data_IF_623976745185
#
_entry.id   IF_623976745185
#
_cell.length_a   1.000
_cell.length_b   1.000
_cell.length_c   1.000
_cell.angle_alpha   90.00
_cell.angle_beta   90.00
_cell.angle_gamma   90.00
#
_symmetry.space_group_name_H-M   'P 1'
#
loop_
_entity.id
_entity.type
_entity.pdbx_description
1 polymer ?
#
# COMPACT_ATOMS: atom_id res chain seq x y z
N UNK A 1 12.09 21.66 10.53
CA UNK A 1 10.41 21.56 9.51
C UNK A 1 9.54 22.52 9.85
N UNK A 2 9.46 23.19 8.92
CA UNK A 2 8.43 24.58 9.01
C UNK A 2 7.37 23.79 9.86
N UNK A 3 6.57 24.57 11.07
CA UNK A 3 5.45 23.74 11.31
C UNK A 3 4.13 24.73 10.62
N UNK A 4 3.25 23.27 10.54
CA UNK A 4 1.99 23.54 10.28
C UNK A 4 1.19 23.05 10.63
N UNK A 5 -0.66 23.68 10.71
CA UNK A 5 -1.43 22.86 11.06
C UNK A 5 -1.54 21.93 10.57
N UNK A 6 -2.45 20.97 11.52
CA UNK A 6 -2.56 19.64 11.36
C UNK A 6 -4.05 19.43 11.60
N UNK A 7 -5.00 18.80 10.75
CA UNK A 7 -6.57 18.72 10.70
C UNK A 7 -7.12 17.13 10.90
N UNK A 8 -7.87 16.77 11.84
CA UNK A 8 -8.34 15.69 11.74
C UNK A 8 -9.94 15.76 11.28
N UNK A 9 -10.71 16.34 10.63
CA UNK A 9 -11.78 16.28 9.96
C UNK A 9 -13.05 15.30 10.03
N UNK A 10 -13.40 14.90 10.54
CA UNK A 10 -14.30 13.90 10.44
C UNK A 10 -16.23 13.67 9.23
N UNK A 11 -15.76 14.69 8.62
CA UNK A 11 -16.75 15.06 7.21
C UNK A 11 -15.77 15.81 6.22
N UNK A 12 -16.80 15.32 4.89
CA UNK A 12 -16.18 15.50 3.68
C UNK A 12 -16.21 17.56 3.81
N UNK A 13 -17.47 18.07 4.24
CA UNK A 13 -17.77 19.05 4.59
C UNK A 13 -16.74 20.04 5.45
N UNK A 14 -16.32 19.79 6.73
CA UNK A 14 -15.31 20.18 7.69
C UNK A 14 -14.18 20.31 6.58
N UNK A 15 -13.54 18.90 6.09
CA UNK A 15 -12.47 19.04 5.13
C UNK A 15 -12.20 20.56 3.80
N UNK A 16 -13.63 20.68 3.47
CA UNK A 16 -13.40 21.50 2.06
C UNK A 16 -13.67 22.84 2.74
N UNK A 17 -13.95 23.18 4.28
CA UNK A 17 -14.31 24.10 4.92
C UNK A 17 -12.56 24.86 5.72
N UNK A 18 -11.72 23.80 5.83
CA UNK A 18 -10.56 23.92 5.65
C UNK A 18 -9.65 24.01 4.86
N UNK A 19 -9.72 23.43 3.37
CA UNK A 19 -9.08 23.97 2.17
C UNK A 19 -9.71 25.26 1.86
N UNK A 20 -10.89 26.08 1.82
CA UNK A 20 -11.77 27.28 1.63
C UNK A 20 -10.41 28.28 2.58
N UNK A 21 -10.83 27.81 3.99
CA UNK A 21 -9.80 28.58 5.04
C UNK A 21 -8.75 29.02 4.62
N UNK A 22 -7.38 27.79 4.32
CA UNK A 22 -6.47 27.69 3.79
C UNK A 22 -6.43 28.36 2.24
N UNK A 23 -7.42 28.99 1.25
CA UNK A 23 -7.05 28.94 0.17
C UNK A 23 -5.75 28.77 -0.78
N UNK A 24 -6.31 27.45 -0.89
CA UNK A 24 -4.91 26.26 -1.34
C UNK A 24 -3.52 26.21 -0.85
N UNK A 25 -3.15 27.08 0.34
CA UNK A 25 -2.00 26.56 0.81
C UNK A 25 -2.23 24.97 2.09
N UNK A 26 -3.44 24.40 2.09
CA UNK A 26 -3.19 23.66 2.72
C UNK A 26 -3.41 22.39 1.65
N UNK A 27 -3.14 21.39 2.35
CA UNK A 27 -3.03 19.69 1.52
C UNK A 27 -3.64 18.76 2.04
N UNK A 28 -4.54 17.93 1.53
CA UNK A 28 -5.26 16.69 1.96
C UNK A 28 -4.03 15.86 1.67
N UNK A 29 -4.12 14.68 3.15
CA UNK A 29 -3.31 13.33 3.32
C UNK A 29 -4.21 12.44 3.61
N UNK A 30 -3.89 11.51 2.82
CA UNK A 30 -4.36 10.11 3.34
C UNK A 30 -3.33 9.51 3.71
N UNK A 31 -2.90 8.23 3.32
CA UNK A 31 -2.37 7.28 4.51
C UNK A 31 -0.76 8.26 4.52
N UNK A 32 -0.68 9.34 3.66
CA UNK A 32 0.80 10.04 4.29
C UNK A 32 2.31 9.48 3.86
N UNK A 33 2.11 7.89 3.33
CA UNK A 33 3.58 7.74 2.92
C UNK A 33 4.36 7.69 2.02
N UNK A 34 3.70 9.03 1.00
CA UNK A 34 4.59 10.10 -0.09
C UNK A 34 4.08 11.37 0.56
N UNK A 35 3.03 12.03 0.63
CA UNK A 35 3.34 13.09 1.92
C UNK A 35 4.04 13.66 2.70
N UNK A 36 4.21 12.74 3.36
CA UNK A 36 4.99 12.93 4.65
C UNK A 36 6.70 13.49 3.85
N UNK A 37 6.94 12.36 3.02
CA UNK A 37 8.13 12.45 2.52
C UNK A 37 8.55 13.70 2.05
N UNK A 38 7.41 14.26 1.43
CA UNK A 38 7.62 15.59 0.08
C UNK A 38 7.93 16.56 1.13
N UNK A 39 7.01 16.47 3.01
CA UNK A 39 7.04 17.52 3.82
C UNK A 39 8.31 17.43 4.39
N UNK A 40 9.29 16.15 5.00
CA UNK A 40 10.75 16.47 5.15
C UNK A 40 11.60 16.46 4.32
N UNK A 41 11.63 16.60 2.79
CA UNK A 41 12.62 16.85 1.78
C UNK A 41 11.98 18.10 1.52
N UNK A 42 11.31 19.53 2.21
CA UNK A 42 11.00 20.65 1.58
C UNK A 42 10.24 20.69 0.40
N UNK A 43 10.21 19.75 -0.65
CA UNK A 43 9.30 19.91 -1.97
C UNK A 43 7.90 20.55 -1.14
N UNK A 44 7.34 19.75 -0.28
CA UNK A 44 5.84 20.53 0.06
C UNK A 44 6.00 21.33 1.39
N UNK A 45 5.40 22.62 1.54
CA UNK A 45 5.79 23.29 2.66
C UNK A 45 4.13 24.17 2.89
N UNK A 46 3.33 23.25 2.90
CA UNK A 46 1.73 23.49 3.33
C UNK A 46 1.44 24.52 4.90
N UNK A 47 0.86 25.14 5.23
CA UNK A 47 0.50 25.60 6.16
C UNK A 47 -0.11 24.94 6.85
N UNK A 48 -1.36 23.80 6.69
CA UNK A 48 -1.61 22.59 7.25
C UNK A 48 -2.09 21.85 6.40
N UNK A 49 -2.11 20.34 7.12
CA UNK A 49 -2.52 19.14 6.94
C UNK A 49 -3.53 18.63 7.27
N UNK A 50 -4.61 18.30 5.90
CA UNK A 50 -6.18 17.87 5.87
C UNK A 50 -6.20 16.30 5.86
N UNK A 51 -5.85 15.88 7.27
CA UNK A 51 -5.88 14.06 7.49
C UNK A 51 -7.39 13.49 6.88
N UNK A 52 -7.76 12.84 5.78
CA UNK A 52 -8.91 12.29 5.10
C UNK A 52 -9.12 11.16 5.99
N UNK A 53 -8.16 10.41 6.79
CA UNK A 53 -8.46 9.44 7.58
C UNK A 53 -9.78 9.51 8.71
N UNK A 54 -10.20 10.20 8.98
CA UNK A 54 -10.75 10.11 9.95
C UNK A 54 -12.58 10.24 9.85
N UNK A 55 -12.63 10.81 8.41
CA UNK A 55 -13.88 10.95 7.54
C UNK A 55 -13.95 9.19 6.86
N UNK A 56 -15.33 8.73 7.90
CA UNK A 56 -15.86 7.17 7.49
C UNK A 56 -16.03 6.90 6.27
N UNK A 57 -17.03 7.54 5.60
CA UNK A 57 -16.91 7.88 4.07
C UNK A 57 -16.50 7.56 3.62
N UNK A 58 -15.44 7.77 3.35
CA UNK A 58 -13.92 7.58 2.51
C UNK A 58 -13.62 5.87 2.59
N UNK A 59 -13.61 5.09 3.52
CA UNK A 59 -13.21 3.80 3.75
C UNK A 59 -14.35 2.93 3.17
N UNK A 60 -13.59 1.32 3.18
CA UNK A 60 -14.11 0.43 2.87
C UNK A 60 -14.03 -0.17 1.81
N UNK A 61 -14.55 -1.44 1.80
CA UNK A 61 -14.81 -2.20 0.50
C UNK A 61 -16.51 -2.87 0.34
N UNK A 62 -17.47 -1.96 -0.63
CA UNK A 62 -18.50 -2.64 -0.66
C UNK A 62 -19.25 -2.94 -1.85
N UNK A 63 -19.81 -4.13 -1.77
CA UNK A 63 -20.24 -4.41 -3.02
C UNK A 63 -21.75 -4.26 -3.02
N UNK A 64 -22.30 -3.70 -4.54
CA UNK A 64 -23.43 -3.25 -4.37
C UNK A 64 -24.01 -4.13 -5.70
N UNK A 65 -25.13 -4.18 -6.54
CA UNK A 65 -25.72 -4.88 -7.16
C UNK A 65 -24.80 -4.16 -8.97
N UNK A 66 -24.06 -4.99 -9.34
CA UNK A 66 -23.10 -4.78 -10.96
C UNK A 66 -21.78 -3.71 -10.56
N UNK A 67 -22.11 -3.59 -9.16
CA UNK A 67 -20.33 -3.02 -8.94
C UNK A 67 -19.42 -3.44 -7.64
N UNK A 68 -18.49 -3.40 -7.48
CA UNK A 68 -17.31 -3.23 -6.20
C UNK A 68 -16.94 -1.97 -5.99
N UNK A 69 -17.59 -1.24 -4.89
CA UNK A 69 -16.96 0.38 -4.63
C UNK A 69 -16.13 -0.04 -3.15
N UNK A 70 -14.92 0.63 -3.59
CA UNK A 70 -13.80 1.20 -2.51
C UNK A 70 -13.70 2.89 -2.45
N UNK A 71 -13.72 2.66 -1.22
CA UNK A 71 -13.29 4.40 -0.60
C UNK A 71 -11.77 4.56 -0.73
N UNK A 72 -11.76 5.83 -0.90
CA UNK A 72 -10.60 6.23 -1.95
C UNK A 72 -9.42 6.00 -0.44
N UNK A 73 -9.59 5.85 0.93
CA UNK A 73 -9.39 5.57 2.06
C UNK A 73 -8.96 4.77 2.30
N UNK A 74 -9.46 3.40 1.53
CA UNK A 74 -9.15 1.81 1.64
C UNK A 74 -7.65 1.47 1.05
N UNK A 75 -7.33 0.97 2.67
CA UNK A 75 -5.73 0.34 2.65
C UNK A 75 -5.46 -0.25 1.55
N UNK A 76 -4.07 -0.65 1.14
CA UNK A 76 -3.07 -1.24 -0.21
C UNK A 76 -3.53 -2.56 0.66
N UNK A 77 -3.53 -2.92 2.24
CA UNK A 77 -3.71 -4.43 2.88
C UNK A 77 -5.22 -4.54 3.02
N UNK A 78 -6.20 -4.20 2.88
CA UNK A 78 -7.50 -4.33 2.77
C UNK A 78 -7.74 -5.37 1.78
N UNK A 79 -7.19 -4.54 0.55
CA UNK A 79 -7.33 -4.92 -1.15
C UNK A 79 -6.34 -6.24 -1.06
N UNK A 80 -5.29 -6.21 -0.81
CA UNK A 80 -4.77 -7.19 -0.88
C UNK A 80 -5.14 -8.37 -0.27
N UNK A 81 -5.72 -8.33 1.00
CA UNK A 81 -6.60 -9.75 1.76
C UNK A 81 -8.04 -9.76 1.45
N UNK A 82 -8.79 -8.70 0.98
CA UNK A 82 -9.93 -8.82 1.24
C UNK A 82 -10.98 -9.97 0.40
N UNK A 83 -11.38 -10.57 0.34
CA UNK A 83 -12.41 -12.19 -0.39
C UNK A 83 -12.96 -11.31 -1.43
N UNK A 84 -13.51 -10.47 -1.12
CA UNK A 84 -14.38 -9.85 -2.50
C UNK A 84 -13.36 -9.35 -3.84
N UNK A 85 -12.30 -8.61 -2.86
CA UNK A 85 -11.61 -8.00 -4.09
C UNK A 85 -10.96 -9.43 -4.59
N UNK A 86 -10.53 -10.19 -3.76
CA UNK A 86 -9.46 -11.76 -4.34
C UNK A 86 -10.37 -12.37 -5.80
N UNK A 87 -11.94 -12.24 -5.60
CA UNK A 87 -12.61 -12.84 -6.35
C UNK A 87 -13.01 -12.00 -7.62
N UNK A 88 -13.69 -11.11 -7.57
CA UNK A 88 -13.85 -9.35 -8.20
C UNK A 88 -12.79 -9.06 -9.08
N UNK A 89 -11.70 -8.69 -8.19
CA UNK A 89 -10.86 -8.02 -8.97
C UNK A 89 -9.13 -8.41 -8.89
N UNK A 90 -9.25 -9.33 -9.39
CA UNK A 90 -8.04 -10.65 -8.87
C UNK A 90 -6.75 -9.81 -9.49
N UNK A 91 -6.57 -8.93 -10.60
CA UNK A 91 -5.25 -7.88 -11.02
C UNK A 91 -5.49 -6.92 -10.07
N UNK A 92 -6.19 -6.28 -9.29
CA UNK A 92 -6.43 -5.52 -8.44
C UNK A 92 -5.13 -5.95 -6.96
N UNK A 93 -5.84 -7.19 -6.84
CA UNK A 93 -5.24 -8.07 -5.82
C UNK A 93 -4.22 -8.48 -6.14
N UNK A 94 -3.53 -8.38 -7.28
CA UNK A 94 -2.23 -9.14 -7.93
C UNK A 94 -0.99 -7.73 -7.25
N UNK A 95 -1.86 -6.56 -7.96
CA UNK A 95 -1.54 -5.24 -7.71
C UNK A 95 -1.15 -4.73 -6.51
N UNK A 96 -2.13 -4.67 -5.32
CA UNK A 96 -2.14 -4.58 -3.66
C UNK A 96 -0.66 -5.62 -2.90
N UNK A 97 -0.70 -6.67 -3.57
CA UNK A 97 0.65 -7.51 -2.83
C UNK A 97 1.72 -6.75 -3.70
N UNK A 98 2.08 -6.17 -4.49
CA UNK A 98 3.39 -5.58 -5.12
C UNK A 98 3.79 -4.43 -4.81
N UNK A 99 2.35 -3.45 -4.23
CA UNK A 99 2.66 -1.92 -3.81
C UNK A 99 3.71 -2.05 -2.84
N UNK A 100 4.69 -1.76 -2.79
CA UNK A 100 5.95 -1.59 -1.41
C UNK A 100 5.72 -2.61 -0.50
N UNK A 101 6.36 -1.84 0.67
CA UNK A 101 6.63 -3.23 1.77
C UNK A 101 5.13 -3.07 2.63
N UNK A 102 5.03 -3.97 3.45
CA UNK A 102 3.82 -4.29 4.47
C UNK A 102 3.36 -3.17 5.19
N UNK A 103 4.35 -2.65 6.02
CA UNK A 103 4.57 -0.88 6.65
C UNK A 103 3.74 -0.26 5.94
N UNK A 104 3.95 -0.34 4.34
CA UNK A 104 3.34 1.16 3.54
C UNK A 104 2.15 1.04 3.79
N UNK A 105 1.97 -0.86 3.06
CA UNK A 105 0.26 -1.30 2.46
C UNK A 105 -0.73 -0.70 3.73
N UNK A 106 -0.16 -0.75 5.08
CA UNK A 106 -1.22 -1.26 6.18
C UNK A 106 -1.17 0.28 6.36
N UNK A 107 -0.68 1.44 5.71
CA UNK A 107 -1.52 3.09 5.51
C UNK A 107 -1.11 3.66 4.37
N UNK A 108 -0.60 2.96 3.67
CA UNK A 108 -1.28 3.72 2.06
C UNK A 108 -2.54 3.39 1.56
N UNK A 109 -3.15 4.06 0.99
CA UNK A 109 -4.20 4.44 0.26
C UNK A 109 -4.61 3.97 -1.46
N UNK A 110 -5.47 3.20 -1.58
CA UNK A 110 -5.51 3.33 -3.04
C UNK A 110 -5.79 4.87 -3.58
N UNK A 111 -7.14 5.35 -3.06
CA UNK A 111 -7.06 6.55 -4.07
C UNK A 111 -5.67 7.97 -3.34
N UNK A 112 -4.82 7.64 -2.57
CA UNK A 112 -3.82 8.54 -2.27
C UNK A 112 -2.69 7.75 -3.37
N UNK A 113 -2.93 6.31 -3.81
CA UNK A 113 -1.75 6.12 -4.83
C UNK A 113 -1.94 6.87 -6.62
N UNK A 114 -3.24 6.79 -6.52
CA UNK A 114 -4.07 7.46 -7.75
C UNK A 114 -3.49 8.91 -7.90
N UNK A 115 -4.15 9.97 -6.54
CA UNK A 115 -3.95 11.03 -6.77
C UNK A 115 -2.45 11.67 -6.71
N UNK A 116 -1.64 10.32 -6.52
CA UNK A 116 -0.08 11.04 -6.66
C UNK A 116 0.23 10.95 -7.88
N UNK A 117 -0.91 10.24 -8.83
CA UNK A 117 -0.52 10.31 -10.39
C UNK A 117 1.03 10.00 -10.96
N UNK A 118 1.43 9.09 -9.90
CA UNK A 118 3.04 8.52 -10.58
C UNK A 118 2.90 7.90 -11.90
N UNK A 119 3.83 7.78 -12.93
CA UNK A 119 3.43 6.77 -13.88
C UNK A 119 3.93 5.64 -13.79
N UNK A 120 4.28 5.50 -12.66
CA UNK A 120 5.01 3.80 -11.84
C UNK A 120 3.73 3.27 -11.34
N UNK A 121 2.75 3.90 -11.29
CA UNK A 121 1.50 3.74 -9.57
C UNK A 121 0.87 2.13 -10.45
N UNK A 122 1.38 1.23 -9.25
CA UNK A 122 0.96 -0.17 -10.04
C UNK A 122 -0.86 -0.71 -9.57
N UNK A 123 -1.34 0.82 -9.50
CA UNK A 123 -2.94 0.47 -8.91
C UNK A 123 -4.13 0.93 -10.09
N UNK A 124 -2.88 1.63 -11.28
CA UNK A 124 -3.77 2.42 -12.30
C UNK A 124 -4.25 1.37 -13.21
N UNK A 125 -3.06 0.64 -13.78
CA UNK A 125 -3.38 -0.55 -14.84
C UNK A 125 -4.54 -1.48 -14.48
N UNK A 126 -4.56 -1.95 -13.20
CA UNK A 126 -5.71 -3.06 -13.27
C UNK A 126 -7.08 -2.05 -13.16
N UNK A 127 -7.39 -1.25 -12.29
CA UNK A 127 -8.49 -0.08 -12.59
C UNK A 127 -8.68 0.00 -13.97
N UNK A 128 -7.78 0.72 -14.87
CA UNK A 128 -8.21 1.05 -16.61
C UNK A 128 -8.96 -0.27 -17.16
N UNK A 129 -8.14 -1.22 -16.96
CA UNK A 129 -8.47 -2.69 -17.87
C UNK A 129 -9.93 -3.48 -17.50
N UNK A 130 -10.38 -2.20 -15.72
CA UNK A 130 -11.67 -3.14 -15.37
C UNK A 130 -12.55 -2.48 -15.67
N UNK A 131 -11.97 -0.80 -16.15
CA UNK A 131 -13.18 -0.10 -16.45
C UNK A 131 -13.77 1.08 -15.72
N UNK A 132 -12.78 1.40 -14.46
CA UNK A 132 -13.52 1.75 -13.12
C UNK A 132 -13.49 3.34 -13.33
N UNK A 133 -14.65 3.42 -12.91
CA UNK A 133 -15.20 5.19 -12.21
C UNK A 133 -14.72 5.40 -11.46
N UNK A 134 -14.43 7.05 -11.02
CA UNK A 134 -13.78 7.33 -9.61
C UNK A 134 -14.88 8.37 -9.88
N UNK A 135 -15.40 8.56 -8.28
CA UNK A 135 -16.03 9.56 -7.77
C UNK A 135 -15.04 10.66 -7.20
N UNK A 136 -15.52 11.64 -7.80
CA UNK A 136 -14.89 12.76 -6.83
C UNK A 136 -15.64 14.22 -6.38
N UNK A 137 -15.59 14.30 -5.27
CA UNK A 137 -16.25 15.43 -4.35
C UNK A 137 -15.57 16.56 -4.39
N UNK A 138 -16.16 17.96 -4.57
CA UNK A 138 -15.91 19.25 -3.81
C UNK A 138 -16.60 19.89 -3.38
N UNK A 139 -16.25 21.39 -3.21
CA UNK A 139 -17.15 22.16 -2.29
C UNK A 139 -18.61 22.53 -3.40
N UNK A 140 -18.11 22.26 -5.01
CA UNK A 140 -19.41 22.51 -5.67
C UNK A 140 -20.32 21.37 -5.99
N UNK A 141 -20.51 20.23 -5.68
CA UNK A 141 -20.65 18.67 -5.47
C UNK A 141 -19.99 17.67 -5.79
N UNK A 142 -20.60 16.84 -6.49
CA UNK A 142 -20.10 15.49 -6.48
C UNK A 142 -19.86 14.96 -7.89
N UNK A 143 -18.74 14.56 -8.62
CA UNK A 143 -19.06 14.15 -10.03
C UNK A 143 -18.06 12.59 -10.44
N UNK A 144 -18.63 11.62 -11.69
CA UNK A 144 -17.81 10.64 -11.82
C UNK A 144 -16.63 11.15 -12.98
N UNK A 145 -15.29 10.19 -13.12
CA UNK A 145 -14.41 10.34 -14.18
C UNK A 145 -14.35 9.02 -14.38
N UNK A 146 -14.61 8.71 -15.66
CA UNK A 146 -13.82 7.35 -15.78
C UNK A 146 -12.03 7.62 -16.13
N UNK A 147 -11.68 6.04 -15.36
CA UNK A 147 -10.52 6.54 -14.73
C UNK A 147 -9.37 6.58 -15.97
N UNK A 148 -9.36 6.18 -17.27
CA UNK A 148 -9.03 6.92 -18.51
C UNK A 148 -8.26 8.29 -18.90
N UNK A 149 -9.45 9.10 -18.12
CA UNK A 149 -9.34 10.54 -18.10
C UNK A 149 -8.90 11.46 -17.18
N UNK A 150 -8.67 10.19 -15.80
CA UNK A 150 -8.25 10.65 -14.51
C UNK A 150 -6.88 11.51 -14.46
N UNK A 151 -6.06 10.95 -15.84
CA UNK A 151 -4.47 11.25 -15.09
C UNK A 151 -3.89 12.17 -16.69
N UNK A 152 -3.49 12.76 -16.29
CA UNK A 152 -3.25 14.16 -17.58
C UNK A 152 -1.46 14.73 -17.85
N UNK A 153 -0.58 13.98 -16.62
CA UNK A 153 0.83 13.66 -16.88
C UNK A 153 1.36 13.25 -15.22
N UNK A 154 2.90 13.23 -15.45
CA UNK A 154 3.59 12.58 -14.17
C UNK A 154 2.80 14.09 -12.78
N UNK A 155 2.58 12.99 -12.05
CA UNK A 155 2.29 13.90 -11.01
C UNK A 155 1.01 14.41 -10.92
N UNK A 156 0.49 14.88 -12.54
CA UNK A 156 -1.36 15.39 -12.82
C UNK A 156 -2.22 14.65 -12.85
N UNK A 157 -3.44 15.26 -12.83
CA UNK A 157 -4.54 14.72 -12.64
C UNK A 157 -5.68 15.66 -13.08
N UNK A 158 -6.84 15.52 -13.50
CA UNK A 158 -7.81 16.12 -13.49
C UNK A 158 -8.68 16.85 -12.29
N UNK A 159 -8.50 16.48 -11.10
CA UNK A 159 -8.84 16.97 -10.04
C UNK A 159 -8.86 18.82 -10.02
N UNK A 160 -9.67 19.63 -9.54
CA UNK A 160 -9.90 20.87 -9.12
C UNK A 160 -9.31 21.06 -8.03
N UNK A 161 -8.96 22.07 -7.41
CA UNK A 161 -8.16 22.57 -6.20
C UNK A 161 -9.55 22.55 -4.90
N UNK A 162 -9.37 21.66 -4.17
CA UNK A 162 -10.00 21.34 -2.86
C UNK A 162 -11.22 20.32 -3.13
N UNK A 163 -10.95 19.07 -4.73
CA UNK A 163 -11.74 18.47 -4.97
C UNK A 163 -11.08 16.89 -3.89
N UNK A 164 -11.60 16.29 -3.51
CA UNK A 164 -11.18 14.80 -2.88
C UNK A 164 -11.93 14.02 -3.70
N UNK A 165 -10.77 12.87 -4.07
CA UNK A 165 -11.01 11.58 -4.79
C UNK A 165 -12.10 10.70 -3.38
N UNK A 166 -13.19 10.42 -3.29
CA UNK A 166 -13.86 9.62 -2.45
C UNK A 166 -14.71 8.67 -2.60
N UNK A 167 -15.07 8.00 -3.99
CA UNK A 167 -14.83 6.46 -4.10
C UNK A 167 -14.56 5.90 -5.34
N UNK A 168 -13.61 4.51 -6.31
CA UNK A 168 -13.36 4.13 -6.96
C UNK A 168 -14.25 3.13 -6.98
N UNK A 169 -15.07 2.87 -8.34
CA UNK A 169 -16.27 1.56 -8.28
C UNK A 169 -15.73 1.31 -9.89
N UNK A 170 -15.81 0.06 -9.15
CA UNK A 170 -15.26 -1.09 -10.59
C UNK A 170 -16.66 -1.97 -10.61
N UNK A 171 -16.81 -1.77 -12.13
CA UNK A 171 -17.95 -2.85 -12.49
C UNK A 171 -17.73 -4.56 -12.41
N UNK A 172 -19.25 -5.01 -12.50
CA UNK A 172 -18.56 -6.27 -12.36
C UNK A 172 -18.60 -7.17 -13.82
N UNK A 173 -17.71 -7.82 -13.23
CA UNK A 173 -16.83 -8.33 -14.83
C UNK A 173 -18.14 -9.64 -15.04
N UNK A 174 -18.05 -9.69 -16.48
CA UNK A 174 -18.29 -10.72 -17.36
C UNK A 174 -18.22 -12.04 -17.25
N UNK A 175 -19.23 -12.94 -17.27
CA UNK A 175 -18.76 -14.53 -17.12
C UNK A 175 -18.01 -14.87 -18.32
N UNK A 176 -16.95 -15.91 -18.25
CA UNK A 176 -15.96 -16.70 -18.81
C UNK A 176 -14.47 -15.16 -19.29
N UNK A 177 -14.05 -14.56 -18.19
CA UNK A 177 -13.27 -13.88 -18.59
C UNK A 177 -12.23 -13.81 -16.92
N UNK A 178 -10.75 -13.85 -17.55
CA UNK A 178 -9.43 -13.49 -17.00
C UNK A 178 -9.06 -12.65 -16.53
N UNK A 179 -8.11 -12.26 -15.94
CA UNK A 179 -7.46 -11.10 -15.43
C UNK A 179 -5.98 -10.96 -14.99
N UNK A 180 -5.19 -10.43 -14.98
CA UNK A 180 -3.69 -10.59 -14.17
C UNK A 180 -3.06 -9.25 -14.26
N UNK A 181 -2.19 -9.34 -13.53
CA UNK A 181 -1.33 -7.95 -13.13
C UNK A 181 -0.46 -8.61 -12.96
N UNK A 182 1.29 -7.45 -13.32
CA UNK A 182 2.47 -7.87 -13.74
C UNK A 182 2.87 -6.96 -13.20
N UNK A 183 4.39 -6.83 -12.55
CA UNK A 183 5.27 -6.05 -12.53
C UNK A 183 6.54 -6.43 -12.57
N UNK A 184 7.35 -5.50 -13.07
CA UNK A 184 9.18 -5.70 -13.50
C UNK A 184 10.22 -4.45 -12.26
N UNK A 185 10.42 -4.85 -11.30
CA UNK A 185 11.04 -3.31 -10.50
C UNK A 185 12.74 -4.32 -10.71
N UNK A 186 13.70 -3.13 -10.37
CA UNK A 186 15.22 -3.95 -10.00
C UNK A 186 15.49 -5.16 -8.37
N UNK A 187 14.29 -4.89 -7.56
CA UNK A 187 13.95 -5.61 -6.55
C UNK A 187 12.70 -5.97 -5.98
N UNK A 188 11.88 -7.07 -5.74
CA UNK A 188 10.94 -7.07 -5.20
C UNK A 188 10.06 -6.13 -4.83
N UNK A 189 10.17 -5.26 -3.94
CA UNK A 189 10.17 -3.97 -3.39
C UNK A 189 10.25 -2.90 -3.83
N UNK A 190 10.26 -2.23 -5.24
CA UNK A 190 10.61 -0.87 -6.21
C UNK A 190 9.56 -0.39 -6.58
N UNK A 191 10.02 0.45 -7.04
CA UNK A 191 9.12 1.59 -8.01
C UNK A 191 9.29 0.96 -9.40
N UNK A 192 7.94 0.61 -10.33
CA UNK A 192 8.14 -0.33 -11.54
C UNK A 192 9.20 0.12 -12.58
N UNK A 193 9.66 -0.65 -13.02
CA UNK A 193 10.39 -0.13 -14.51
C UNK A 193 9.02 -0.37 -15.40
N UNK A 194 7.90 -1.12 -15.43
CA UNK A 194 7.44 -1.68 -16.29
C UNK A 194 6.39 -2.59 -15.38
N UNK A 195 4.85 -2.37 -15.60
CA UNK A 195 3.72 -2.97 -15.00
C UNK A 195 2.77 -3.32 -16.01
N UNK A 196 2.22 -3.91 -16.43
CA UNK A 196 0.98 -4.30 -16.88
C UNK A 196 -0.55 -5.37 -16.68
N UNK A 197 -1.59 -4.64 -16.56
CA UNK A 197 -3.10 -5.52 -16.48
C UNK A 197 -3.26 -5.93 -17.77
N UNK A 198 -3.57 -6.79 -17.49
CA UNK A 198 -4.53 -7.84 -18.72
C UNK A 198 -5.93 -7.86 -18.23
N UNK A 199 -7.20 -7.66 -18.52
CA UNK A 199 -8.40 -8.27 -18.85
C UNK A 199 -8.92 -9.27 -20.41
N UNK A 200 -9.22 -10.32 -20.10
CA UNK A 200 -9.51 -11.20 -21.67
C UNK A 200 -10.88 -11.87 -21.39
N UNK A 201 -12.24 -11.57 -21.92
CA UNK A 201 -13.20 -12.61 -22.15
C UNK A 201 -13.31 -13.36 -23.35
N UNK A 202 -13.13 -14.79 -23.42
CA UNK A 202 -12.91 -15.30 -24.40
C UNK A 202 -14.60 -16.43 -24.87
N UNK A 203 -14.52 -16.61 -26.36
CA UNK A 203 -15.36 -17.58 -26.63
C UNK A 203 -15.20 -18.64 -27.20
N UNK A 204 -14.99 -19.95 -27.13
CA UNK A 204 -15.07 -20.92 -27.58
C UNK A 204 -13.24 -20.77 -28.41
N UNK A 205 -12.80 -20.14 -27.37
CA UNK A 205 -10.75 -20.33 -27.89
C UNK A 205 -10.95 -18.90 -28.55
N UNK A 206 -11.55 -18.29 -28.84
CA UNK A 206 -11.65 -16.79 -29.62
C UNK A 206 -11.69 -15.62 -28.34
N UNK A 207 -10.26 -14.68 -28.64
CA UNK A 207 -11.32 -13.45 -27.85
C UNK A 207 -12.27 -12.81 -28.38
N UNK A 208 -13.55 -12.39 -27.53
CA UNK A 208 -14.07 -11.54 -27.54
C UNK A 208 -13.70 -10.00 -27.57
N UNK A 209 -13.41 -10.16 -26.48
CA UNK A 209 -12.75 -8.48 -25.51
C UNK A 209 -11.79 -8.80 -24.91
N UNK A 210 -10.79 -7.65 -24.90
CA UNK A 210 -9.80 -7.71 -24.17
C UNK A 210 -9.33 -5.99 -23.88
N UNK A 211 -8.68 -6.08 -22.72
CA UNK A 211 -8.40 -4.67 -22.57
C UNK A 211 -6.90 -5.10 -21.88
N UNK A 212 -6.18 -3.67 -22.12
CA UNK A 212 -4.81 -4.29 -21.82
C UNK A 212 -3.89 -2.58 -21.38
N UNK A 213 -3.53 -2.48 -19.93
CA UNK A 213 -2.84 -1.66 -19.48
C UNK A 213 -1.60 -1.51 -19.41
N UNK A 214 -0.83 -0.68 -19.76
CA UNK A 214 0.49 -0.42 -18.76
C UNK A 214 1.09 1.02 -18.59
N UNK A 215 1.47 0.69 -16.97
CA UNK A 215 2.50 1.89 -16.89
C UNK A 215 3.61 1.65 -16.62
N UNK A 216 4.78 2.85 -16.22
CA UNK A 216 5.89 3.62 -16.14
C UNK A 216 6.86 3.15 -17.73
N UNK A 217 5.63 3.34 -18.84
CA UNK A 217 6.38 2.86 -20.32
C UNK A 217 5.43 4.15 -21.07
N UNK A 218 5.15 5.40 -20.18
CA UNK A 218 4.35 6.65 -20.91
C UNK A 218 4.60 7.77 -19.56
N UNK A 219 3.77 8.81 -20.16
CA UNK A 219 3.85 9.79 -19.04
C UNK A 219 2.51 9.67 -18.40
N UNK A 220 1.59 8.66 -18.48
CA UNK A 220 0.30 8.23 -17.48
C UNK A 220 0.59 6.87 -17.75
N UNK A 221 -0.31 6.33 -16.77
CA UNK A 221 -0.67 4.75 -17.38
C UNK A 221 -1.56 4.38 -18.39
N UNK A 222 -1.68 3.97 -19.50
CA UNK A 222 -2.00 4.09 -20.82
C UNK A 222 -2.47 2.56 -20.99
N UNK A 223 -3.77 2.51 -21.82
CA UNK A 223 -4.77 1.80 -22.45
C UNK A 223 -3.75 1.59 -24.05
N UNK A 224 -3.54 0.13 -24.08
CA UNK A 224 -2.88 -0.39 -25.55
C UNK A 224 -4.00 -0.60 -26.30
N UNK A 225 -4.49 0.15 -26.91
CA UNK A 225 -5.72 0.13 -27.90
C UNK A 225 -5.56 -0.41 -28.85
N UNK A 226 -3.93 -0.46 -29.70
CA UNK A 226 -3.20 -0.70 -30.98
C UNK A 226 -3.52 -2.56 -30.81
N UNK A 227 -3.08 -3.34 -29.39
CA UNK A 227 -3.01 -4.38 -29.28
C UNK A 227 -4.50 -4.65 -28.81
N UNK A 228 -4.82 -4.57 -28.19
CA UNK A 228 -6.41 -4.95 -27.70
C UNK A 228 -7.17 -4.83 -29.52
N UNK A 229 -6.93 -4.06 -30.53
CA UNK A 229 -7.52 -4.09 -31.36
C UNK A 229 -6.70 -5.35 -32.79
N UNK A 230 -6.09 -5.76 -32.25
CA UNK A 230 -5.18 -6.91 -32.72
C UNK A 230 -5.49 -7.97 -32.51
N UNK A 231 -5.91 -8.25 -31.18
CA UNK A 231 -5.92 -9.27 -30.46
C UNK A 231 -7.72 -10.07 -30.67
N UNK A 232 -8.54 -8.74 -30.75
CA UNK A 232 -9.92 -8.86 -30.98
C UNK A 232 -10.49 -9.92 -31.87
N UNK A 233 -10.99 -10.96 -31.54
CA UNK A 233 -11.31 -11.76 -32.81
C UNK A 233 -10.46 -12.73 -33.26
N UNK A 234 -9.26 -12.79 -32.78
CA UNK A 234 -8.43 -13.92 -32.72
C UNK A 234 -8.54 -15.21 -32.33
N UNK A 235 -8.10 -16.44 -31.90
CA UNK A 235 -7.54 -17.53 -31.16
C UNK A 235 -6.74 -16.90 -30.14
N UNK A 236 -6.11 -17.70 -29.27
CA UNK A 236 -4.92 -16.93 -28.50
C UNK A 236 -4.35 -18.21 -28.21
N UNK A 237 -3.36 -18.41 -29.79
CA UNK A 237 -2.55 -19.37 -29.73
C UNK A 237 -1.00 -19.29 -28.95
N UNK A 238 -0.04 -19.85 -28.72
CA UNK A 238 1.61 -19.89 -28.35
C UNK A 238 2.05 -19.21 -29.42
N UNK A 239 1.64 -19.12 -30.91
CA UNK A 239 2.45 -18.72 -31.86
C UNK A 239 1.94 -17.20 -31.98
N UNK A 240 0.81 -16.63 -31.53
CA UNK A 240 0.50 -15.29 -31.40
C UNK A 240 0.99 -14.36 -30.57
N UNK A 241 1.06 -15.20 -29.57
CA UNK A 241 1.58 -14.65 -27.80
C UNK A 241 3.01 -13.71 -28.49
N UNK A 242 4.14 -13.83 -29.07
CA UNK A 242 5.31 -13.61 -29.92
C UNK A 242 4.83 -12.20 -30.56
N UNK A 243 3.96 -12.26 -31.36
CA UNK A 243 3.37 -10.97 -31.92
C UNK A 243 2.64 -10.21 -31.20
N UNK A 244 2.15 -10.50 -30.25
CA UNK A 244 1.47 -10.20 -29.42
C UNK A 244 2.38 -9.10 -28.37
N UNK A 245 3.83 -9.63 -28.28
CA UNK A 245 4.74 -9.01 -27.53
C UNK A 245 5.92 -7.65 -28.19
N UNK A 246 5.67 -7.94 -29.17
CA UNK A 246 6.41 -7.27 -30.34
C UNK A 246 5.54 -6.34 -30.56
N UNK A 247 4.11 -6.38 -30.88
CA UNK A 247 2.96 -5.26 -30.90
C UNK A 247 2.79 -4.41 -29.43
N UNK A 248 2.96 -5.07 -28.65
CA UNK A 248 3.43 -4.17 -27.17
C UNK A 248 4.28 -2.88 -27.14
N UNK A 249 5.74 -3.83 -27.34
CA UNK A 249 6.65 -3.13 -27.60
C UNK A 249 7.11 -1.79 -28.80
N UNK A 250 6.19 -1.86 -29.73
CA UNK A 250 5.97 -0.96 -30.48
C UNK A 250 5.21 0.22 -30.22
N UNK A 251 4.25 0.16 -29.31
CA UNK A 251 2.96 0.66 -29.32
C UNK A 251 3.57 1.71 -27.49
N UNK A 252 4.24 1.11 -26.81
CA UNK A 252 4.76 1.91 -25.40
C UNK A 252 5.91 3.17 -25.88
N UNK A 253 5.85 4.30 -25.12
CA UNK A 253 6.81 4.88 -25.61
C UNK A 253 7.06 5.56 -24.22
N UNK A 254 8.35 4.75 -23.69
CA UNK A 254 9.07 4.90 -22.00
C UNK A 254 9.83 5.92 -22.64
N UNK A 255 10.62 5.78 -20.85
CA UNK A 255 12.26 6.59 -21.55
C UNK A 255 12.95 6.36 -20.32
N UNK A 256 14.19 6.74 -20.96
CA UNK A 256 15.65 6.37 -19.94
C UNK A 256 15.74 7.15 -19.07
N UNK A 257 15.71 6.19 -17.59
CA UNK A 257 16.53 6.76 -16.66
C UNK A 257 17.21 5.91 -15.72
N UNK A 258 17.33 6.04 -14.63
CA UNK A 258 18.82 5.76 -13.14
C UNK A 258 18.01 3.94 -13.39
N UNK A 259 16.51 4.02 -13.82
CA UNK A 259 16.05 2.10 -13.14
C UNK A 259 16.16 1.38 -14.12
N UNK A 260 15.68 2.26 -15.93
CA UNK A 260 15.81 1.22 -16.89
C UNK A 260 15.82 1.66 -18.34
N UNK A 261 16.54 1.59 -19.67
CA UNK A 261 16.82 1.99 -20.34
C UNK A 261 15.27 1.85 -21.33
N UNK A 262 15.04 2.93 -22.07
CA UNK A 262 14.12 2.68 -22.81
C UNK A 262 13.39 1.52 -23.42
N UNK A 263 14.86 1.08 -24.65
CA UNK A 263 14.94 -0.61 -25.09
C UNK A 263 14.23 -1.60 -24.22
N UNK A 264 15.14 -1.39 -23.04
CA UNK A 264 14.47 -2.68 -22.11
C UNK A 264 13.01 -2.41 -21.66
N UNK A 265 12.54 -1.64 -21.34
CA UNK A 265 11.38 -1.34 -20.80
C UNK A 265 10.47 -1.38 -22.24
N UNK A 266 10.54 -1.20 -23.33
CA UNK A 266 9.89 -1.97 -24.27
C UNK A 266 9.36 -3.17 -24.18
N UNK A 267 10.76 -3.83 -24.20
CA UNK A 267 11.06 -5.63 -24.34
C UNK A 267 10.36 -6.20 -23.03
N UNK A 268 10.53 -6.01 -21.99
CA UNK A 268 10.07 -6.13 -20.66
C UNK A 268 8.45 -6.22 -20.76
N UNK A 269 7.89 -5.23 -21.06
CA UNK A 269 6.48 -4.88 -21.02
C UNK A 269 5.64 -5.81 -21.84
N UNK A 270 6.62 -6.15 -23.43
CA UNK A 270 6.21 -7.23 -24.07
C UNK A 270 5.60 -8.11 -23.37
N UNK A 271 6.63 -8.71 -22.74
CA UNK A 271 6.84 -9.98 -22.14
C UNK A 271 5.81 -9.74 -20.85
N UNK A 272 5.69 -8.94 -19.95
CA UNK A 272 4.83 -9.15 -19.10
C UNK A 272 3.65 -9.32 -19.20
N UNK A 273 2.52 -8.27 -20.69
CA UNK A 273 1.71 -8.42 -21.59
C UNK A 273 1.23 -10.12 -21.62
N UNK A 274 2.32 -10.63 -22.23
CA UNK A 274 1.94 -11.88 -23.10
C UNK A 274 2.15 -13.04 -21.44
N UNK A 275 2.81 -12.86 -20.80
CA UNK A 275 2.42 -13.59 -19.58
C UNK A 275 1.24 -13.14 -18.63
N UNK A 276 1.11 -11.87 -18.49
CA UNK A 276 -0.41 -11.66 -17.64
C UNK A 276 -1.27 -12.51 -18.83
N UNK A 277 -1.33 -12.53 -19.85
CA UNK A 277 -2.38 -13.05 -20.90
C UNK A 277 -2.48 -14.60 -20.48
N UNK A 278 -1.23 -14.77 -20.43
CA UNK A 278 -1.36 -16.35 -20.42
C UNK A 278 -1.97 -16.73 -18.79
N UNK A 279 -1.57 -15.86 -17.69
CA UNK A 279 -1.99 -16.25 -16.17
C UNK A 279 -3.26 -15.94 -16.79
N UNK A 280 -3.99 -15.44 -17.31
CA UNK A 280 -5.34 -14.34 -17.26
C UNK A 280 -6.43 -15.87 -18.35
N UNK A 281 -5.58 -16.34 -19.13
CA UNK A 281 -6.32 -17.63 -19.37
C UNK A 281 -6.30 -18.86 -19.08
N UNK A 282 -5.46 -18.99 -17.75
CA UNK A 282 -5.23 -19.59 -17.18
C UNK A 282 -6.21 -20.06 -15.54
N UNK A 283 -6.96 -19.01 -15.38
CA UNK A 283 -7.88 -18.24 -14.40
C UNK A 283 -9.25 -19.25 -14.85
N UNK A 284 -9.32 -18.98 -16.53
CA UNK A 284 -10.41 -19.83 -16.99
C UNK A 284 -10.66 -21.18 -17.29
N UNK A 285 -9.53 -21.39 -17.00
CA UNK A 285 -9.20 -23.53 -16.98
C UNK A 285 -9.54 -23.97 -15.79
N UNK A 286 -10.21 -22.88 -14.59
CA UNK A 286 -10.50 -23.60 -13.35
C UNK A 286 -9.43 -23.07 -12.22
N UNK A 287 -9.67 -23.36 -10.78
CA UNK A 287 -8.40 -22.54 -10.29
C UNK A 287 -7.11 -23.51 -9.73
N UNK A 288 -5.69 -22.58 -10.02
CA UNK A 288 -4.52 -23.00 -9.29
C UNK A 288 -4.66 -22.94 -8.43
N UNK A 289 -4.46 -24.50 -7.38
CA UNK A 289 -4.23 -24.03 -6.04
C UNK A 289 -3.59 -22.62 -5.58
N UNK A 290 -3.99 -21.83 -4.89
CA UNK A 290 -3.07 -20.96 -4.28
C UNK A 290 -3.96 -20.55 -2.81
N UNK A 291 -3.69 -20.80 -1.65
CA UNK A 291 -4.21 -21.11 -0.22
C UNK A 291 -4.37 -19.87 0.38
N UNK A 292 -6.01 -19.29 -0.30
CA UNK A 292 -6.38 -17.96 0.29
C UNK A 292 -6.53 -17.62 1.68
N UNK A 293 -5.98 -17.35 2.13
CA UNK A 293 -5.31 -17.37 4.00
C UNK A 293 -6.15 -16.23 4.49
N UNK A 294 -7.64 -16.65 5.17
CA UNK A 294 -8.69 -15.48 5.47
C UNK A 294 -8.26 -15.43 6.96
N UNK A 295 -8.03 -14.32 6.94
CA UNK A 295 -7.95 -13.99 8.72
C UNK A 295 -7.84 -12.18 8.48
N UNK A 296 -9.37 -11.82 7.64
CA UNK A 296 -9.75 -10.31 7.93
C UNK A 296 -9.01 -9.73 9.32
N UNK A 297 -8.01 -9.00 9.54
CA UNK A 297 -7.67 -8.45 11.07
C UNK A 297 -9.11 -7.62 11.54
N UNK A 298 -9.13 -8.17 12.72
CA UNK A 298 -10.17 -7.33 13.55
C UNK A 298 -10.23 -5.42 12.98
N UNK A 299 -11.32 -4.76 12.94
CA UNK A 299 -11.43 -3.59 12.20
C UNK A 299 -10.50 -2.59 12.99
N UNK A 300 -10.34 -1.89 12.49
CA UNK A 300 -9.40 -0.34 12.48
C UNK A 300 -10.50 1.06 13.03
N UNK A 301 -10.74 0.80 14.23
CA UNK A 301 -11.84 1.32 15.09
C UNK A 301 -10.96 2.64 15.75
N UNK A 302 -11.52 3.45 14.96
CA UNK A 302 -11.04 4.91 15.54
C UNK A 302 -11.59 5.03 16.53
N UNK A 303 -11.39 5.26 18.11
CA UNK A 303 -11.68 5.45 19.56
C UNK A 303 -12.23 7.13 19.41
N UNK A 304 -13.20 7.63 19.79
CA UNK A 304 -13.89 8.77 19.57
C UNK A 304 -12.76 10.00 20.20
N UNK A 305 -11.94 10.88 19.40
CA UNK A 305 -10.60 11.31 19.46
C UNK A 305 -10.89 12.38 20.95
N UNK A 306 -10.08 12.25 21.89
CA UNK A 306 -10.32 13.32 23.14
C UNK A 306 -10.08 14.36 23.18
N UNK A 307 -10.94 15.38 22.57
CA UNK A 307 -10.57 16.93 22.41
C UNK A 307 -10.00 17.06 23.64
N UNK A 308 -8.89 17.14 24.09
CA UNK A 308 -8.40 18.37 25.36
C UNK A 308 -8.51 19.48 25.43
N UNK A 309 -8.63 20.25 26.53
CA UNK A 309 -8.91 21.69 26.29
C UNK A 309 -8.46 22.39 25.87
N UNK A 310 -6.66 22.11 25.67
CA UNK A 310 -5.75 22.97 24.92
C UNK A 310 -5.19 22.79 23.64
N UNK A 311 -6.82 21.80 22.85
CA UNK A 311 -6.18 21.00 21.41
C UNK A 311 -6.24 22.52 20.20
N UNK A 312 -5.09 22.45 19.63
CA UNK A 312 -5.29 23.52 18.62
C UNK A 312 -4.42 22.49 17.49
N UNK A 313 -4.82 23.22 16.33
CA UNK A 313 -3.65 22.46 14.85
C UNK A 313 -2.88 22.24 14.99
N UNK A 314 -1.95 22.83 15.70
CA UNK A 314 -0.23 22.80 16.08
C UNK A 314 0.36 21.92 17.00
N UNK A 315 -0.52 21.97 17.85
CA UNK A 315 0.08 21.43 19.44
C UNK A 315 -1.75 20.77 19.87
N UNK A 316 -1.58 18.95 20.42
CA UNK A 316 -2.20 18.57 20.68
C UNK A 316 -2.24 17.66 21.62
N UNK A 317 -2.99 17.09 22.69
CA UNK A 317 -2.45 16.21 23.91
C UNK A 317 -3.07 15.11 23.82
N UNK A 318 -2.12 13.71 23.47
CA UNK A 318 -2.44 12.83 22.64
C UNK A 318 -2.26 11.94 23.61
N UNK A 319 -3.10 10.88 23.68
CA UNK A 319 -3.68 10.09 24.46
C UNK A 319 -3.98 8.52 24.08
N UNK A 320 -2.81 7.39 24.09
CA UNK A 320 -2.87 6.10 23.83
C UNK A 320 -2.47 5.21 25.08
N UNK A 321 -2.31 3.54 24.10
CA UNK A 321 -1.33 2.94 24.85
C UNK A 321 -0.04 2.83 24.19
N UNK A 322 1.03 2.74 25.26
CA UNK A 322 2.30 2.65 24.41
C UNK A 322 2.81 1.42 25.32
N UNK A 323 2.78 0.01 25.07
CA UNK A 323 3.43 -0.83 25.84
C UNK A 323 3.10 -1.68 26.87
N UNK A 324 1.53 -1.61 26.37
CA UNK A 324 0.02 -1.90 27.23
C UNK A 324 -0.20 -1.02 28.33
N UNK A 325 0.58 0.21 28.92
CA UNK A 325 0.21 1.48 29.85
C UNK A 325 -0.16 2.76 28.85
N UNK A 326 -1.71 2.64 29.75
CA UNK A 326 -2.06 3.69 29.07
C UNK A 326 -1.00 5.51 29.25
N UNK A 327 -0.89 6.24 27.96
CA UNK A 327 0.10 7.14 28.73
C UNK A 327 -0.35 8.70 28.05
N UNK A 328 0.12 9.42 28.02
CA UNK A 328 -0.24 10.74 27.25
C UNK A 328 0.67 11.78 27.46
N UNK A 329 0.41 12.88 26.58
CA UNK A 329 1.59 13.71 26.29
C UNK A 329 1.38 14.66 25.39
N UNK A 330 1.82 16.17 25.12
CA UNK A 330 1.72 16.78 24.11
C UNK A 330 2.46 16.54 23.21
N UNK A 331 1.90 16.59 22.24
CA UNK A 331 2.36 16.53 20.79
C UNK A 331 2.26 17.96 19.91
N UNK A 332 3.65 17.97 19.11
CA UNK A 332 3.70 18.99 18.24
C UNK A 332 2.86 18.18 16.95
N UNK A 333 2.16 19.03 15.95
CA UNK A 333 1.76 18.52 14.55
C UNK A 333 2.78 18.15 13.54
N UNK A 334 3.74 18.88 13.75
CA UNK A 334 4.83 18.11 12.86
C UNK A 334 5.41 17.52 13.24
N UNK A 335 5.52 16.69 14.62
CA UNK A 335 6.37 15.38 15.44
C UNK A 335 5.61 14.11 14.58
N UNK A 336 6.97 13.08 14.16
CA UNK A 336 6.41 11.70 14.00
C UNK A 336 6.45 10.90 14.72
N UNK A 337 5.81 9.91 15.11
CA UNK A 337 5.63 8.49 16.03
C UNK A 337 7.04 8.44 16.28
N UNK A 338 7.77 8.60 15.37
CA UNK A 338 9.96 7.93 15.71
C UNK A 338 10.12 9.28 16.58
N UNK A 339 9.61 10.36 16.41
CA UNK A 339 9.79 11.90 17.43
C UNK A 339 9.65 11.29 18.92
N UNK A 340 8.37 10.97 18.97
CA UNK A 340 7.66 10.81 20.36
C UNK A 340 7.87 9.66 20.97
N UNK A 341 8.37 8.62 20.72
CA UNK A 341 8.77 7.18 21.50
C UNK A 341 10.06 7.71 21.80
N UNK A 342 10.86 7.97 20.90
CA UNK A 342 12.32 8.47 20.96
C UNK A 342 12.88 9.76 22.35
N UNK A 343 12.15 10.50 21.57
CA UNK A 343 12.56 12.17 22.51
C UNK A 343 11.21 12.01 23.76
N UNK A 344 10.51 12.06 24.16
CA UNK A 344 9.71 11.74 24.77
C UNK A 344 9.59 10.85 25.62
N UNK A 345 9.26 9.53 25.38
CA UNK A 345 8.94 8.37 26.15
C UNK A 345 10.73 7.62 26.08
N UNK A 346 11.80 7.99 25.75
CA UNK A 346 13.14 7.37 25.52
C UNK A 346 12.89 6.24 25.16
N UNK A 347 12.45 5.58 24.51
CA UNK A 347 11.94 3.79 23.88
C UNK A 347 12.63 4.55 22.70
N UNK A 348 14.27 3.91 22.92
CA UNK A 348 15.55 4.37 21.94
C UNK A 348 15.60 3.19 21.04
N UNK A 349 15.28 1.73 21.34
CA UNK A 349 15.21 0.90 20.23
C UNK A 349 14.60 0.54 19.04
N UNK A 350 13.30 1.66 18.83
CA UNK A 350 12.78 2.06 17.65
C UNK A 350 13.92 3.13 16.80
N UNK A 351 14.45 2.67 16.07
CA UNK A 351 15.92 3.11 15.39
C UNK A 351 15.23 3.81 13.91
N UNK A 352 15.38 5.35 13.93
CA UNK A 352 15.55 6.42 12.89
C UNK A 352 16.54 5.86 11.86
N UNK A 353 16.90 5.48 10.80
CA UNK A 353 17.92 4.72 9.62
C UNK A 353 18.01 5.75 8.32
N UNK A 354 16.77 5.57 7.76
CA UNK A 354 16.59 6.63 6.41
C UNK A 354 15.92 7.43 6.63
N UNK A 355 14.80 7.58 7.47
CA UNK A 355 13.69 8.68 7.98
C UNK A 355 12.68 8.77 6.45
N UNK A 356 12.71 7.83 5.58
CA UNK A 356 12.08 7.82 4.68
C UNK A 356 10.92 6.85 4.28
N UNK A 357 10.82 5.48 5.51
CA UNK A 357 9.89 4.65 5.47
C UNK A 357 10.47 3.24 4.41
N UNK A 358 12.01 3.40 4.16
CA UNK A 358 11.96 2.23 3.44
C UNK A 358 13.28 1.14 3.97
N UNK A 359 13.85 1.68 4.86
CA UNK A 359 14.44 1.19 5.87
C UNK A 359 14.05 -0.21 6.90
N UNK A 360 12.77 0.11 7.58
CA UNK A 360 12.09 -0.02 8.57
C UNK A 360 12.62 -0.24 9.82
N UNK A 361 14.14 0.35 10.31
CA UNK A 361 14.58 0.41 11.07
C UNK A 361 13.32 1.16 12.52
N UNK A 362 12.43 1.98 11.80
CA UNK A 362 11.53 2.60 13.09
C UNK A 362 10.34 1.85 12.91
N UNK A 363 10.21 0.40 12.56
CA UNK A 363 9.23 -0.27 12.32
C UNK A 363 8.49 -0.88 14.25
N UNK A 364 7.11 0.14 14.37
CA UNK A 364 6.41 -0.42 15.51
C UNK A 364 5.25 -1.19 14.75
N UNK A 365 4.07 -1.51 15.74
CA UNK A 365 2.84 -1.88 15.60
C UNK A 365 2.11 -1.09 16.28
N UNK A 366 1.39 -0.45 15.36
CA UNK A 366 -0.11 0.36 15.70
C UNK A 366 -1.42 -0.49 15.29
N UNK A 367 -1.87 -0.83 16.42
CA UNK A 367 -3.46 -1.14 16.62
C UNK A 367 -2.94 -2.70 16.20
N UNK A 368 -1.68 -2.94 16.27
CA UNK A 368 -1.62 -4.65 16.13
C UNK A 368 -0.58 -4.82 15.08
N UNK A 369 -0.73 -4.05 13.66
CA UNK A 369 -0.36 -3.62 12.52
C UNK A 369 0.79 -3.12 12.14
N UNK A 370 1.66 -3.56 11.50
CA UNK A 370 3.41 -3.00 11.18
C UNK A 370 3.13 -1.94 10.44
N UNK A 371 4.37 -0.37 10.96
CA UNK A 371 4.14 0.61 10.01
C UNK A 371 5.10 1.34 10.51
N UNK A 372 5.76 1.64 9.29
CA UNK A 372 6.90 2.65 9.55
C UNK A 372 6.67 3.93 10.25
N UNK A 373 7.08 4.18 12.05
CA UNK A 373 6.94 5.31 12.50
C UNK A 373 7.40 6.44 12.06
N UNK A 374 8.39 6.34 11.53
CA UNK A 374 9.39 8.10 10.88
C UNK A 374 8.26 8.80 10.22
N UNK A 375 7.00 7.66 9.35
CA UNK A 375 6.51 8.59 8.46
C UNK A 375 4.91 8.64 8.86
N UNK A 376 4.49 8.12 10.26
CA UNK A 376 3.22 8.43 11.14
C UNK A 376 3.04 9.64 12.17
N UNK A 377 2.44 10.40 11.36
CA UNK A 377 1.85 11.28 12.24
C UNK A 377 1.53 11.00 13.75
N UNK A 378 2.39 11.65 14.56
CA UNK A 378 1.79 11.59 16.14
C UNK A 378 0.34 11.63 16.63
N UNK A 379 -0.07 12.95 15.80
CA UNK A 379 -1.56 13.14 15.87
C UNK A 379 -2.50 11.70 15.59
N UNK A 380 -2.08 11.19 14.67
CA UNK A 380 -2.70 9.88 14.02
C UNK A 380 -2.79 9.35 15.45
N UNK A 381 -1.96 8.76 16.42
CA UNK A 381 -2.18 7.79 16.90
C UNK A 381 -3.04 7.96 18.81
N UNK A 382 -3.56 8.90 18.68
CA UNK A 382 -4.66 9.22 19.28
C UNK A 382 -5.71 7.87 19.76
N UNK A 383 -6.18 7.50 21.16
CA UNK A 383 -6.69 6.25 21.53
C UNK A 383 -6.64 5.22 20.87
N UNK A 384 -5.08 4.76 20.15
CA UNK A 384 -4.18 3.51 20.02
C UNK A 384 -3.76 2.96 20.45
N UNK A 385 -3.50 1.57 20.23
CA UNK A 385 -2.10 0.95 20.63
C UNK A 385 -1.00 1.10 20.14
N UNK A 386 -0.02 1.11 21.04
CA UNK A 386 1.46 1.47 20.13
C UNK A 386 2.48 0.34 20.75
N UNK A 387 2.49 -0.72 20.00
CA UNK A 387 3.92 -1.63 20.70
C UNK A 387 5.20 -1.47 19.74
N UNK A 388 6.01 -1.49 20.68
CA UNK A 388 7.59 -1.16 20.44
C UNK A 388 8.53 -2.20 21.04
N UNK A 389 9.89 -1.85 20.80
CA UNK A 389 10.32 -3.76 20.71
C UNK A 389 10.77 -3.60 22.08
N UNK A 390 10.69 -2.79 22.97
CA UNK A 390 11.08 -2.24 24.44
C UNK A 390 9.58 -3.46 24.90
N UNK A 391 8.37 -3.16 24.09
CA UNK A 391 6.93 -3.59 24.39
C UNK A 391 6.84 -4.91 24.80
N UNK A 392 8.19 -5.78 23.89
CA UNK A 392 7.70 -7.45 23.95
C UNK A 392 8.46 -7.57 24.89
N UNK A 393 9.50 -7.04 25.73
CA UNK A 393 9.91 -7.89 26.99
C UNK A 393 8.83 -8.16 28.37
N UNK A 394 8.78 -9.28 28.33
CA UNK A 394 7.84 -10.08 29.45
C UNK A 394 8.50 -9.72 30.89
N UNK A 395 7.52 -9.63 31.88
CA UNK A 395 7.84 -9.57 33.39
C UNK A 395 9.30 -10.72 33.74
N UNK A 396 10.20 -10.07 34.72
CA UNK A 396 11.31 -10.25 34.77
C UNK A 396 12.43 -10.33 33.57
N UNK A 397 12.35 -9.41 32.75
CA UNK A 397 12.62 -9.00 31.33
C UNK A 397 13.30 -10.90 30.62
N UNK A 398 12.07 -11.39 31.09
CA UNK A 398 11.58 -12.68 29.47
C UNK A 398 11.59 -11.88 28.33
N UNK A 399 12.29 -12.35 27.40
CA UNK A 399 12.35 -12.38 26.19
C UNK A 399 11.52 -12.97 25.23
N UNK A 400 10.58 -12.00 24.85
CA UNK A 400 9.96 -13.04 23.14
C UNK A 400 10.26 -13.84 22.36
N UNK A 401 9.26 -15.16 22.56
CA UNK A 401 10.03 -16.01 21.41
C UNK A 401 11.06 -15.90 20.36
N UNK A 402 10.24 -14.61 19.67
CA UNK A 402 10.99 -14.13 18.36
C UNK A 402 12.70 -13.47 18.31
N UNK A 403 12.52 -12.55 19.92
CA UNK A 403 13.73 -12.30 20.39
C UNK A 403 14.90 -12.75 20.62
N UNK A 404 14.32 -14.61 21.30
CA UNK A 404 15.23 -15.35 21.66
C UNK A 404 15.79 -15.89 20.21
N UNK A 405 14.96 -16.25 19.10
CA UNK A 405 15.62 -17.24 18.16
C UNK A 405 16.24 -15.98 17.12
N UNK A 406 16.20 -14.56 17.60
CA UNK A 406 17.03 -14.01 16.80
C UNK A 406 18.26 -14.03 17.55
N UNK A 407 18.69 -13.92 18.86
CA UNK A 407 20.09 -14.13 19.54
C UNK A 407 20.18 -14.95 19.26
N UNK A 408 19.82 -16.65 19.45
CA UNK A 408 20.78 -18.30 19.59
C UNK A 408 20.87 -18.61 17.76
N UNK A 409 20.15 -17.57 16.85
CA UNK A 409 21.13 -18.47 15.21
C UNK A 409 21.28 -17.24 15.14
N UNK A 410 22.25 -15.90 15.71
CA UNK A 410 22.84 -14.76 15.19
C UNK A 410 21.93 -14.18 14.21
N UNK A 411 21.00 -14.02 14.01
CA UNK A 411 19.90 -13.12 13.59
C UNK A 411 20.38 -11.58 14.17
N UNK A 412 21.36 -11.44 14.97
CA UNK A 412 22.07 -10.15 15.30
C UNK A 412 22.79 -9.70 14.74
N UNK A 413 23.35 -9.10 13.64
CA UNK A 413 24.70 -8.73 13.06
C UNK A 413 25.07 -7.66 14.27
N UNK A 414 25.40 -6.59 12.93
CA UNK A 414 25.18 -5.11 13.75
C UNK A 414 24.45 -4.75 14.56
N UNK A 415 23.16 -5.26 14.44
CA UNK A 415 21.91 -4.85 15.32
C UNK A 415 21.05 -3.73 14.86
N UNK A 416 21.34 -3.14 14.02
CA UNK A 416 21.01 -1.75 13.96
C UNK A 416 18.94 -1.82 13.19
N UNK A 417 19.24 -2.65 12.16
CA UNK A 417 18.14 -3.39 11.95
C UNK A 417 17.21 -4.31 12.67
N UNK A 418 17.68 -4.88 13.61
CA UNK A 418 16.81 -5.98 14.19
C UNK A 418 16.13 -5.96 15.29
N UNK A 419 15.77 -4.40 15.72
CA UNK A 419 14.42 -4.02 16.20
C UNK A 419 13.08 -4.16 15.24
N UNK A 420 13.72 -3.64 14.03
CA UNK A 420 12.47 -3.29 13.28
C UNK A 420 12.21 -4.89 12.20
N UNK A 421 12.81 -5.35 12.32
CA UNK A 421 12.92 -7.03 11.81
C UNK A 421 12.24 -7.39 12.70
N UNK A 422 12.40 -8.08 14.04
CA UNK A 422 11.49 -8.38 15.05
C UNK A 422 10.11 -8.10 15.13
N UNK A 423 10.10 -6.71 15.08
CA UNK A 423 8.31 -6.16 14.90
C UNK A 423 7.74 -6.50 13.72
N UNK A 424 8.34 -6.62 12.34
CA UNK A 424 8.14 -7.01 11.54
C UNK A 424 7.53 -8.26 11.48
N UNK A 425 8.23 -9.50 11.96
CA UNK A 425 8.29 -10.79 12.81
C UNK A 425 7.20 -11.04 13.21
N UNK A 426 6.93 -10.13 14.10
CA UNK A 426 5.38 -10.35 14.81
C UNK A 426 4.28 -9.84 14.33
N UNK A 427 4.76 -9.53 13.47
CA UNK A 427 3.14 -8.61 12.86
C UNK A 427 2.68 -9.96 11.79
N UNK A 428 4.30 -10.44 11.25
CA UNK A 428 4.06 -11.71 10.34
C UNK A 428 3.39 -12.97 11.18
N UNK A 429 3.83 -13.05 12.03
CA UNK A 429 3.63 -14.97 12.38
C UNK A 429 2.12 -14.80 13.68
N UNK A 430 1.77 -13.25 13.88
CA UNK A 430 0.41 -12.93 14.53
C UNK A 430 -0.69 -13.02 13.55
N UNK A 431 -0.31 -13.26 12.13
CA UNK A 431 -1.25 -12.91 10.79
C UNK A 431 -1.46 -14.85 10.50
N UNK A 432 0.04 -14.91 9.67
CA UNK A 432 0.27 -16.20 9.31
C UNK A 432 1.11 -17.24 10.52
N UNK A 433 0.64 -17.72 11.71
CA UNK A 433 1.39 -18.45 12.70
C UNK A 433 2.79 -19.53 11.93
N UNK A 434 2.18 -19.91 10.84
CA UNK A 434 2.96 -21.20 9.85
C UNK A 434 3.40 -20.66 8.69
N UNK A 435 4.44 -19.70 8.29
CA UNK A 435 4.31 -19.03 7.24
C UNK A 435 5.82 -19.93 6.70
N UNK A 436 5.30 -19.91 4.67
CA UNK A 436 6.61 -20.24 4.22
C UNK A 436 7.82 -19.31 4.31
N UNK A 437 8.96 -20.11 3.30
CA UNK A 437 9.93 -18.70 3.67
C UNK A 437 9.54 -17.77 2.80
N UNK A 438 8.60 -18.08 1.65
CA UNK A 438 8.16 -16.95 0.65
C UNK A 438 7.54 -15.80 1.55
N UNK A 439 6.90 -16.38 2.69
CA UNK A 439 5.94 -15.45 3.32
C UNK A 439 6.58 -14.76 4.54
N UNK A 440 7.79 -15.67 4.39
CA UNK A 440 9.03 -14.80 5.83
C UNK A 440 9.76 -13.58 4.97
N UNK A 441 9.85 -13.96 3.54
CA UNK A 441 10.81 -13.11 2.26
C UNK A 441 9.95 -11.63 2.80
N UNK A 442 8.54 -12.24 2.14
CA UNK A 442 8.02 -11.01 2.26
C UNK A 442 7.65 -10.43 3.17
N UNK A 443 7.09 -11.14 4.31
CA UNK A 443 6.73 -10.48 5.37
C UNK A 443 7.84 -8.84 6.25
N UNK A 444 8.83 -9.98 5.67
CA UNK A 444 10.10 -8.52 6.36
C UNK A 444 10.83 -7.40 5.60
N UNK A 445 10.56 -7.92 3.86
CA UNK A 445 10.76 -7.16 2.60
C UNK A 445 10.74 -5.37 2.83
N UNK A 446 9.88 -5.07 4.26
CA UNK A 446 10.38 -3.60 4.82
C UNK A 446 11.61 -3.29 5.32
N UNK A 447 12.08 -4.41 5.88
CA UNK A 447 13.18 -4.48 6.54
C UNK A 447 14.70 -4.58 6.27
N UNK A 448 15.55 -3.48 5.69
CA UNK A 448 17.00 -3.40 5.16
C UNK A 448 18.07 -3.44 6.15
N UNK A 449 18.56 -4.99 6.12
CA UNK A 449 19.82 -5.35 6.42
C UNK A 449 21.05 -5.19 5.79
N UNK A 450 21.95 -4.05 6.28
CA UNK A 450 22.85 -3.56 5.77
C UNK A 450 24.20 -4.28 5.82
N UNK A 451 24.15 -5.11 6.63
CA UNK A 451 25.00 -6.24 7.11
C UNK A 451 24.65 -7.88 6.06
N UNK A 452 23.70 -7.90 5.58
CA UNK A 452 23.68 -8.57 4.93
C UNK A 452 22.89 -10.80 5.25
N UNK A 453 23.01 -10.18 6.91
CA UNK A 453 22.94 -11.13 7.81
C UNK A 453 21.20 -12.09 7.53
N UNK A 454 20.48 -11.94 6.18
CA UNK A 454 19.53 -12.63 6.43
C UNK A 454 18.87 -13.94 6.26
N UNK A 455 19.96 -14.87 6.33
CA UNK A 455 20.12 -16.18 6.29
C UNK A 455 19.40 -16.27 7.77
N UNK A 456 20.49 -15.72 8.35
CA UNK A 456 20.15 -16.08 10.08
C UNK A 456 18.76 -15.65 10.82
N UNK A 457 18.59 -14.45 9.50
CA UNK A 457 16.82 -14.09 10.48
C UNK A 457 16.06 -14.63 9.81
N UNK A 458 15.79 -15.09 8.64
CA UNK A 458 15.04 -15.87 8.09
C UNK A 458 14.81 -17.15 9.05
N UNK A 459 16.20 -17.95 9.26
CA UNK A 459 16.10 -18.91 10.17
C UNK A 459 15.51 -18.51 11.59
N UNK A 460 15.86 -17.18 13.03
CA UNK A 460 15.50 -17.13 13.52
C UNK A 460 13.89 -17.35 13.23
N UNK A 461 13.28 -16.57 12.34
CA UNK A 461 11.86 -16.71 11.66
C UNK A 461 11.16 -17.74 11.86
N UNK A 462 11.69 -18.87 11.47
CA UNK A 462 11.92 -19.72 11.17
C UNK A 462 11.40 -20.85 12.64
N UNK A 463 12.47 -20.75 13.34
CA UNK A 463 12.28 -21.17 14.09
C UNK A 463 11.34 -20.67 15.29
N UNK A 464 11.58 -19.30 15.89
CA UNK A 464 10.00 -18.69 16.38
C UNK A 464 8.69 -18.93 16.26
N UNK A 465 8.35 -18.98 14.99
CA UNK A 465 7.03 -19.91 14.31
C UNK A 465 6.95 -21.23 15.14
N UNK A 466 8.02 -21.77 14.92
CA UNK A 466 7.84 -23.57 15.55
C UNK A 466 7.81 -23.62 17.19
N UNK A 467 8.43 -22.70 17.71
CA UNK A 467 8.40 -22.27 19.00
C UNK A 467 6.76 -22.10 19.09
N UNK A 468 6.08 -20.59 18.98
CA UNK A 468 5.15 -19.98 19.26
C UNK A 468 4.15 -21.07 18.94
N UNK A 469 3.96 -22.42 17.83
CA UNK A 469 3.07 -22.85 17.75
C UNK A 469 3.07 -24.15 18.89
N UNK A 470 4.41 -24.39 19.38
CA UNK A 470 4.54 -25.03 19.91
C UNK A 470 3.63 -24.87 21.94
N UNK A 471 3.52 -23.54 21.88
CA UNK A 471 2.91 -22.95 23.02
C UNK A 471 1.53 -22.69 23.05
N UNK A 472 1.22 -22.82 22.08
CA UNK A 472 -0.46 -22.54 21.78
C UNK A 472 -1.44 -24.32 21.90
N UNK A 473 -0.12 -25.19 21.77
CA UNK A 473 -0.86 -26.80 22.06
C UNK A 473 -0.99 -27.03 23.31
N UNK A 474 0.56 -26.37 24.34
CA UNK A 474 0.45 -26.57 25.69
C UNK A 474 -0.16 -25.54 26.58
N UNK A 475 -1.40 -24.75 25.92
CA UNK A 475 -2.27 -23.59 26.66
C UNK A 475 -3.32 -23.96 26.32
#
# INVERSE_FOLDING_TARGET
MKRYAYYQPQSLDEAFGLTKKYQGRARYVGGGTDAMIRVKQGLWQPEALISLRWIKALRGIGKEDGFLRLGSMTLWREIETNATVLSHAPALADAASMVANPQIRNVATVGGNLCNAAPSADGAPPLMVMGTTLTIAGPEGEREVPISEFFEGPGKHCMKPGEVLTAIVIPEMTENSGMAFLKSGRVTQDIAVANAAVWIQMNDGVCKKCRIAAGAVGPVPLRLHGVEAFVKGREITPELLPEIQDKVAAEVTPITDVRSTESYRRSITGVMVKRAMERALQQLKGPSNGDADVSAPEKFFPREPTVGLYDSPLRKLVRFNLNGQAVETEVMSHKMLSNVLRDTFEFTGTKEGCGQGECGACTVLVDGESVNSCLFPAFEVDGKDVVTIEGLVGEGNRMDPVQEAFVENGGVQCGFCTPGMIMSTKALLKRKPHPTEEDIRKGISGNLCRCTGYVQIVESIKQASEVLAANEVTS
#
